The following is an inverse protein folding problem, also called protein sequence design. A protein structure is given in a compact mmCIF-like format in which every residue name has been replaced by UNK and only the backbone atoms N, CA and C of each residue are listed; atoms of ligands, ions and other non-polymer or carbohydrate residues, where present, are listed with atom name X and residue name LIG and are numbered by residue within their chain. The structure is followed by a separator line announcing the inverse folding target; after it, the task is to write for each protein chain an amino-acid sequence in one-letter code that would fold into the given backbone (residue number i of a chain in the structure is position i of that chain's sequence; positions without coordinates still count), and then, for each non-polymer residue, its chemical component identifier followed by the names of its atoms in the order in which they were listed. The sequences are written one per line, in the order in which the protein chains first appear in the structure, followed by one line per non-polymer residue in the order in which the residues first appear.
data_IF_334541260910
#
_entry.id   IF_334541260910
#
_cell.length_a   1.000
_cell.length_b   1.000
_cell.length_c   1.000
_cell.angle_alpha   90.00
_cell.angle_beta   90.00
_cell.angle_gamma   90.00
#
_symmetry.space_group_name_H-M   'P 1'
#
loop_
_entity.id
_entity.type
_entity.pdbx_description
1 polymer ?
#
# COMPACT_ATOMS: atom_id res chain seq x y z
N UNK A 1 5.09 -39.12 -7.32
CA UNK A 1 5.83 -37.78 -6.64
C UNK A 1 6.09 -37.09 -8.09
N UNK A 2 5.68 -36.44 -8.50
CA UNK A 2 5.38 -35.43 -9.87
C UNK A 2 5.75 -33.93 -9.28
N UNK A 3 7.06 -33.49 -10.14
CA UNK A 3 7.21 -32.51 -9.50
C UNK A 3 7.64 -31.53 -10.47
N UNK A 4 6.96 -31.30 -11.21
CA UNK A 4 6.44 -30.07 -11.63
C UNK A 4 5.65 -28.20 -10.99
N UNK A 5 6.02 -28.38 -9.71
CA UNK A 5 6.77 -26.29 -9.78
C UNK A 5 5.67 -25.68 -10.05
N UNK A 6 4.45 -25.44 -9.31
CA UNK A 6 4.43 -23.84 -9.22
C UNK A 6 4.47 -22.84 -9.58
N UNK A 7 3.47 -23.23 -11.07
CA UNK A 7 3.26 -21.91 -12.64
C UNK A 7 1.76 -21.77 -12.47
N UNK A 8 0.71 -22.26 -11.64
CA UNK A 8 -0.60 -22.10 -11.48
C UNK A 8 -1.07 -21.08 -10.75
N UNK A 9 -1.18 -19.56 -10.62
CA UNK A 9 -1.94 -18.75 -9.54
C UNK A 9 -2.49 -17.60 -9.86
N UNK A 10 -2.26 -17.31 -11.53
CA UNK A 10 -2.94 -15.56 -12.07
C UNK A 10 -3.74 -15.96 -13.47
N UNK A 11 -4.31 -16.75 -13.87
CA UNK A 11 -5.06 -16.57 -15.23
C UNK A 11 -6.98 -17.03 -14.87
N UNK A 12 -7.49 -17.35 -13.80
CA UNK A 12 -8.95 -17.51 -13.42
C UNK A 12 -9.28 -17.01 -11.77
N UNK A 13 -10.27 -16.00 -12.16
CA UNK A 13 -11.01 -15.26 -11.03
C UNK A 13 -11.39 -16.40 -9.68
N UNK A 14 -10.94 -16.31 -8.63
CA UNK A 14 -11.40 -16.93 -7.86
C UNK A 14 -12.40 -17.16 -7.38
N UNK A 15 -13.24 -18.58 -7.40
CA UNK A 15 -14.04 -19.43 -7.32
C UNK A 15 -15.30 -18.36 -6.55
N UNK A 16 -15.95 -18.72 -6.61
CA UNK A 16 -17.11 -17.66 -5.93
C UNK A 16 -17.84 -17.65 -4.56
N UNK A 17 -17.51 -17.00 -3.98
CA UNK A 17 -17.00 -17.16 -2.65
C UNK A 17 -15.88 -17.14 -1.44
N UNK A 18 -14.44 -17.43 -2.64
CA UNK A 18 -13.16 -17.63 -2.11
C UNK A 18 -12.75 -16.17 -1.37
N UNK A 19 -12.42 -15.58 0.01
CA UNK A 19 -12.23 -14.06 0.65
C UNK A 19 -10.88 -14.26 0.47
N UNK A 20 -10.22 -15.05 0.07
CA UNK A 20 -8.55 -15.00 -0.30
C UNK A 20 -7.74 -15.62 -0.90
N UNK A 21 -6.96 -15.44 -2.34
CA UNK A 21 -6.13 -15.98 -2.94
C UNK A 21 -4.78 -15.18 -3.22
N UNK A 22 -3.72 -15.76 -3.67
CA UNK A 22 -2.44 -15.40 -3.45
C UNK A 22 -1.99 -15.19 -5.06
N UNK A 23 -2.30 -13.84 -5.45
CA UNK A 23 -1.34 -13.47 -6.89
C UNK A 23 -0.05 -13.29 -6.65
N UNK A 24 0.61 -14.01 -7.62
CA UNK A 24 2.14 -14.12 -7.28
C UNK A 24 2.81 -14.37 -5.50
N UNK A 25 3.40 -13.25 -5.48
CA UNK A 25 4.01 -13.22 -3.89
C UNK A 25 2.91 -12.26 -3.08
N UNK A 26 1.47 -11.82 -3.76
CA UNK A 26 1.25 -10.57 -2.88
C UNK A 26 -0.37 -11.70 -2.75
N UNK A 27 -0.76 -11.22 -1.39
CA UNK A 27 -2.17 -11.86 -0.47
C UNK A 27 -2.62 -11.10 -0.50
N UNK A 28 -4.08 -11.76 -1.35
CA UNK A 28 -5.32 -10.94 -1.88
C UNK A 28 -6.62 -11.42 -1.04
N UNK A 29 -7.27 -10.68 -0.55
CA UNK A 29 -8.32 -10.61 0.49
C UNK A 29 -9.59 -9.55 -0.34
N UNK A 30 -10.59 -9.95 -0.13
CA UNK A 30 -11.76 -9.58 -0.52
C UNK A 30 -11.72 -8.87 -1.85
N UNK A 31 -12.93 -9.53 -2.80
CA UNK A 31 -12.89 -9.50 -4.12
C UNK A 31 -14.30 -8.79 -4.58
N UNK A 32 -13.97 -7.63 -5.38
CA UNK A 32 -15.28 -7.38 -5.45
C UNK A 32 -15.88 -8.44 -6.46
N UNK A 33 -17.09 -8.55 -6.97
CA UNK A 33 -17.93 -8.83 -8.29
C UNK A 33 -17.16 -9.22 -9.67
N UNK A 34 -16.14 -8.19 -9.76
CA UNK A 34 -15.44 -8.64 -11.45
C UNK A 34 -14.21 -9.54 -10.71
N UNK A 35 -13.87 -9.89 -9.33
CA UNK A 35 -12.18 -10.79 -9.37
C UNK A 35 -11.79 -9.93 -8.67
N UNK A 36 -11.22 -8.38 -8.91
CA UNK A 36 -10.31 -7.90 -8.08
C UNK A 36 -10.30 -7.64 -6.77
N UNK A 37 -8.99 -7.75 -6.12
CA UNK A 37 -9.27 -7.92 -4.77
C UNK A 37 -9.39 -6.39 -4.35
N UNK A 38 -9.70 -5.96 -3.35
CA UNK A 38 -9.61 -4.87 -2.45
C UNK A 38 -8.76 -4.64 -1.33
N UNK A 39 -7.87 -5.83 -0.98
CA UNK A 39 -7.13 -5.79 0.20
C UNK A 39 -5.96 -6.68 -0.33
N UNK A 40 -4.80 -5.97 -0.35
CA UNK A 40 -3.80 -6.88 -0.98
C UNK A 40 -2.60 -6.59 0.37
N UNK A 41 -1.64 -7.36 0.64
CA UNK A 41 -0.45 -7.61 1.41
C UNK A 41 0.58 -8.25 0.57
N UNK A 42 1.93 -7.42 0.34
CA UNK A 42 2.76 -7.56 0.25
C UNK A 42 3.88 -8.47 0.40
N UNK A 43 4.76 -8.99 -0.39
CA UNK A 43 5.21 -10.09 0.15
C UNK A 43 6.61 -9.64 1.16
N UNK A 44 6.83 -8.34 1.54
CA UNK A 44 7.28 -7.82 2.15
C UNK A 44 6.54 -7.08 3.56
N UNK A 45 5.54 -7.72 4.10
CA UNK A 45 4.91 -7.67 5.31
C UNK A 45 5.57 -7.54 6.57
N UNK A 46 6.92 -8.27 6.70
CA UNK A 46 6.96 -8.08 7.86
C UNK A 46 7.63 -6.62 8.13
N UNK A 47 7.96 -6.08 6.73
CA UNK A 47 8.46 -4.65 6.78
C UNK A 47 7.48 -3.29 7.33
N UNK A 48 6.03 -3.89 6.53
CA UNK A 48 4.55 -2.96 6.79
C UNK A 48 4.32 -3.20 8.67
N UNK A 49 4.78 -4.23 8.81
CA UNK A 49 4.43 -4.66 10.70
C UNK A 49 5.74 -3.37 11.36
N UNK A 50 7.21 -3.82 11.01
CA UNK A 50 7.78 -3.13 11.24
C UNK A 50 7.99 -1.72 11.25
N UNK A 51 7.34 -0.83 10.29
CA UNK A 51 7.02 0.55 10.00
C UNK A 51 5.92 0.72 10.97
N UNK A 52 4.59 0.00 10.63
CA UNK A 52 3.95 -0.18 11.79
C UNK A 52 4.07 0.89 13.50
N UNK A 53 4.95 -0.42 13.33
CA UNK A 53 5.25 -0.04 15.07
C UNK A 53 6.13 0.60 15.30
N UNK A 54 6.70 1.45 14.59
CA UNK A 54 7.82 2.40 14.71
C UNK A 54 6.93 3.65 14.90
N UNK A 55 6.22 3.71 14.11
CA UNK A 55 5.16 4.64 13.79
C UNK A 55 4.56 4.92 14.92
N UNK A 56 3.86 3.99 15.50
CA UNK A 56 2.81 3.76 16.71
C UNK A 56 4.06 3.98 17.97
N UNK A 57 4.98 3.50 17.69
CA UNK A 57 5.93 3.64 19.21
C UNK A 57 6.48 5.27 19.15
N UNK A 58 6.92 5.91 18.36
CA UNK A 58 7.37 7.31 18.03
C UNK A 58 6.13 8.20 18.43
N UNK A 59 4.99 7.97 17.94
CA UNK A 59 4.28 8.75 18.43
C UNK A 59 3.11 8.53 19.87
N UNK A 60 3.47 7.49 20.46
CA UNK A 60 3.14 7.19 21.89
C UNK A 60 4.00 7.94 22.85
N UNK A 61 5.60 7.51 22.34
CA UNK A 61 6.11 8.37 23.26
C UNK A 61 6.06 9.73 23.08
N UNK A 62 5.72 10.54 22.25
CA UNK A 62 5.42 11.68 21.95
C UNK A 62 4.23 12.42 22.44
N UNK A 63 3.02 11.94 22.17
CA UNK A 63 1.78 11.56 23.05
C UNK A 63 1.39 12.03 23.79
N UNK A 64 2.27 10.51 24.88
CA UNK A 64 2.07 9.89 26.40
C UNK A 64 3.20 10.90 27.46
N UNK A 65 4.41 11.43 26.56
CA UNK A 65 5.39 11.94 27.56
C UNK A 65 5.47 13.49 27.39
N UNK A 66 5.40 13.53 25.94
CA UNK A 66 5.71 15.21 25.39
C UNK A 66 4.65 16.41 25.70
N UNK A 67 3.56 15.52 24.96
CA UNK A 67 2.10 16.88 25.16
C UNK A 67 1.64 16.94 26.25
N UNK A 68 1.58 16.05 27.34
CA UNK A 68 0.79 16.30 28.12
C UNK A 68 1.64 17.30 29.15
N UNK A 69 2.93 17.48 28.97
CA UNK A 69 3.45 18.31 29.26
C UNK A 69 3.62 19.81 28.77
N UNK A 70 3.30 19.94 27.95
CA UNK A 70 3.00 21.51 26.92
C UNK A 70 1.50 21.86 27.04
N UNK A 71 1.12 20.65 26.49
CA UNK A 71 -0.82 21.31 27.06
C UNK A 71 -1.65 19.98 26.19
N UNK A 72 -2.90 20.54 26.43
CA UNK A 72 -4.20 19.79 25.90
C UNK A 72 -4.48 20.11 24.71
N UNK A 73 -3.66 21.37 24.40
CA UNK A 73 -4.06 21.83 22.88
C UNK A 73 -3.08 21.02 22.02
N UNK A 74 -2.00 20.76 22.19
CA UNK A 74 -0.81 20.18 21.94
C UNK A 74 -1.19 18.46 21.53
N UNK A 75 -1.77 18.16 22.67
CA UNK A 75 -2.09 16.70 22.55
C UNK A 75 -3.55 16.53 21.93
N UNK A 76 -4.45 17.49 21.68
CA UNK A 76 -5.58 17.10 20.34
C UNK A 76 -4.74 17.21 19.46
N UNK A 77 -3.92 18.65 18.89
CA UNK A 77 -3.24 18.54 17.50
C UNK A 77 -2.27 17.07 17.04
N UNK A 78 -1.77 16.23 18.21
CA UNK A 78 -0.58 15.46 18.35
C UNK A 78 -1.54 14.57 17.63
N UNK A 79 -2.55 13.88 18.30
CA UNK A 79 -3.40 12.80 18.26
C UNK A 79 -4.30 12.94 16.94
N UNK A 80 -4.76 14.18 16.45
CA UNK A 80 -5.35 14.13 14.72
C UNK A 80 -4.30 14.12 13.94
N UNK A 81 -3.42 14.96 14.08
CA UNK A 81 -2.13 14.32 12.83
C UNK A 81 -1.55 12.86 12.93
N UNK A 82 -1.80 12.48 13.95
CA UNK A 82 -1.04 10.99 14.54
C UNK A 82 -2.24 9.95 13.29
N UNK A 83 -3.73 10.43 13.88
CA UNK A 83 -5.11 9.40 13.59
C UNK A 83 -4.45 10.03 11.99
N UNK A 84 -4.83 11.12 10.85
CA UNK A 84 -4.21 11.26 10.19
C UNK A 84 -3.50 10.44 9.23
N UNK A 85 -2.24 10.32 9.62
CA UNK A 85 -1.18 9.96 9.43
C UNK A 85 -1.33 8.38 9.61
N UNK A 86 -1.94 7.62 10.14
CA UNK A 86 -3.01 5.91 10.24
C UNK A 86 -3.16 5.78 9.46
N UNK A 87 -4.62 6.38 9.00
CA UNK A 87 -5.45 5.89 7.76
C UNK A 87 -4.25 5.79 6.83
N UNK A 88 -3.89 7.15 6.53
CA UNK A 88 -2.86 7.34 5.49
C UNK A 88 -1.88 6.01 5.20
N UNK A 89 -1.39 5.27 6.18
CA UNK A 89 -0.59 4.20 6.18
C UNK A 89 -1.27 2.94 5.84
N UNK A 90 -2.09 2.98 6.58
CA UNK A 90 -2.92 1.44 6.27
C UNK A 90 -3.59 1.65 4.99
N UNK A 91 -3.95 2.52 4.41
CA UNK A 91 -4.65 3.07 3.26
C UNK A 91 -3.71 2.19 2.48
N UNK A 92 -2.39 3.11 2.56
CA UNK A 92 -1.39 3.43 1.21
C UNK A 92 -1.13 1.39 1.81
N UNK A 93 -0.89 0.97 2.64
CA UNK A 93 -0.26 -0.28 3.17
C UNK A 93 -1.35 -1.48 2.43
N UNK A 94 -2.95 -1.35 2.60
CA UNK A 94 -3.66 -2.25 2.45
C UNK A 94 -4.60 -2.42 1.45
N UNK A 95 -4.88 -1.01 0.42
CA UNK A 95 -5.40 -0.82 -0.77
C UNK A 95 -5.24 -1.95 -1.70
N UNK A 96 -5.88 -2.31 -2.65
CA UNK A 96 -5.10 -3.08 -3.73
C UNK A 96 -4.54 -1.63 -4.77
N UNK A 97 -2.56 -1.59 -5.14
CA UNK A 97 -2.11 -1.03 -5.53
C UNK A 97 -2.80 -0.58 -7.14
N UNK A 98 -3.81 -1.48 -8.00
CA UNK A 98 -4.11 -1.60 -9.19
C UNK A 98 -3.55 -2.89 -10.25
N UNK A 99 -3.57 -3.70 -9.14
CA UNK A 99 -3.04 -5.65 -10.11
C UNK A 99 -4.01 -5.43 -10.66
N UNK A 100 -3.34 -5.59 -12.81
CA UNK A 100 -4.10 -6.02 -12.91
C UNK A 100 -4.16 -7.92 -13.46
N UNK A 101 -5.69 -8.04 -13.55
CA UNK A 101 -6.12 -9.50 -14.10
C UNK A 101 -6.49 -9.39 -15.24
N UNK A 102 -6.36 -10.64 -15.76
CA UNK A 102 -6.78 -11.23 -17.21
C UNK A 102 -7.86 -11.16 -17.52
N UNK A 103 -8.73 -11.75 -16.17
CA UNK A 103 -10.44 -12.11 -16.79
C UNK A 103 -11.17 -10.48 -16.59
N UNK A 104 -10.74 -9.94 -16.05
CA UNK A 104 -11.36 -7.95 -15.79
C UNK A 104 -10.96 -7.68 -17.39
N UNK A 105 -9.94 -7.83 -17.63
CA UNK A 105 -9.27 -6.94 -19.12
C UNK A 105 -10.26 -7.59 -20.65
N UNK A 106 -10.51 -9.28 -20.40
CA UNK A 106 -11.18 -9.27 -21.59
C UNK A 106 -12.46 -8.83 -21.48
N UNK A 107 -13.33 -8.80 -20.20
CA UNK A 107 -14.32 -7.87 -20.17
C UNK A 107 -14.35 -6.40 -20.79
N UNK A 108 -13.40 -5.38 -20.34
CA UNK A 108 -13.36 -4.50 -20.97
C UNK A 108 -13.13 -4.22 -21.77
N UNK A 109 -12.51 -5.30 -22.79
CA UNK A 109 -11.83 -4.84 -24.07
C UNK A 109 -12.49 -4.97 -25.99
N UNK A 110 -14.22 -4.74 -25.32
CA UNK A 110 -14.89 -5.11 -26.35
C UNK A 110 -14.86 -4.22 -27.91
N UNK A 111 -13.78 -3.64 -27.76
CA UNK A 111 -13.87 -2.68 -29.32
C UNK A 111 -12.57 -1.61 -29.19
N UNK A 112 -11.25 -2.31 -28.93
CA UNK A 112 -10.13 -1.52 -29.25
C UNK A 112 -9.22 -2.37 -29.92
N UNK A 113 -8.77 -1.89 -31.35
CA UNK A 113 -8.16 -2.53 -32.53
C UNK A 113 -6.52 -1.85 -32.00
N UNK A 114 -5.62 -2.37 -32.23
CA UNK A 114 -4.27 -2.31 -32.68
C UNK A 114 -3.25 -1.11 -31.87
N UNK A 115 -3.10 -1.62 -30.35
CA UNK A 115 -1.85 -1.42 -29.76
C UNK A 115 -0.96 -2.19 -29.79
N UNK A 116 0.54 -1.79 -30.23
CA UNK A 116 1.61 -3.36 -29.91
C UNK A 116 1.56 -3.51 -28.56
N UNK A 117 0.39 -4.62 -28.32
CA UNK A 117 0.65 -5.22 -27.63
C UNK A 117 1.37 -5.96 -26.21
N UNK A 118 2.35 -4.95 -25.32
CA UNK A 118 3.67 -6.01 -24.50
C UNK A 118 2.61 -6.63 -23.82
N UNK A 119 2.58 -8.24 -23.97
CA UNK A 119 2.00 -9.13 -23.07
C UNK A 119 3.29 -9.20 -21.92
N UNK A 120 2.83 -9.38 -20.71
CA UNK A 120 3.47 -9.97 -19.67
C UNK A 120 3.85 -11.69 -19.59
N UNK A 121 4.85 -11.90 -20.07
CA UNK A 121 5.08 -13.34 -20.26
C UNK A 121 5.13 -14.35 -18.75
N UNK A 122 5.52 -13.58 -17.67
CA UNK A 122 5.08 -13.89 -16.17
C UNK A 122 3.65 -13.88 -15.78
N UNK A 123 3.11 -13.10 -15.91
CA UNK A 123 1.53 -12.94 -15.36
C UNK A 123 0.29 -13.23 -16.42
N UNK A 124 0.71 -13.57 -17.93
CA UNK A 124 0.08 -13.90 -18.83
C UNK A 124 -1.03 -12.63 -19.17
N UNK A 125 -0.61 -11.48 -18.83
CA UNK A 125 -1.72 -10.46 -18.72
C UNK A 125 -1.09 -9.20 -19.74
N UNK A 126 -2.23 -8.45 -20.06
CA UNK A 126 -1.42 -7.67 -21.35
C UNK A 126 -1.30 -6.22 -20.95
N UNK A 127 -0.45 -5.58 -21.15
CA UNK A 127 -0.12 -4.66 -20.08
C UNK A 127 -0.32 -3.21 -20.94
N UNK A 128 -0.94 -2.72 -20.57
CA UNK A 128 -1.53 -1.68 -21.22
C UNK A 128 -0.27 -0.29 -20.77
N UNK A 129 -0.57 1.10 -21.02
CA UNK A 129 -0.10 2.01 -21.17
C UNK A 129 0.70 2.51 -19.31
N UNK A 130 1.94 2.52 -19.09
CA UNK A 130 2.67 2.50 -17.70
C UNK A 130 2.05 1.73 -17.08
N UNK A 131 1.50 0.16 -17.48
CA UNK A 131 1.53 -0.96 -16.51
C UNK A 131 2.96 -2.10 -16.38
N UNK A 132 3.55 -1.91 -15.21
CA UNK A 132 4.65 -2.66 -15.22
C UNK A 132 4.59 -3.88 -14.33
N UNK A 133 5.60 -4.90 -14.61
CA UNK A 133 5.49 -5.70 -14.17
C UNK A 133 6.85 -5.76 -12.64
N UNK A 134 6.21 -5.84 -11.04
CA UNK A 134 7.23 -5.85 -10.27
C UNK A 134 7.90 -7.41 -10.11
N UNK A 135 8.87 -7.27 -10.14
CA UNK A 135 9.41 -8.59 -10.07
C UNK A 135 9.89 -9.34 -8.27
N UNK A 136 9.30 -8.36 -7.41
CA UNK A 136 9.54 -8.75 -6.20
C UNK A 136 8.00 -9.17 -5.79
N UNK A 137 6.78 -8.17 -6.10
CA UNK A 137 5.79 -9.16 -5.86
C UNK A 137 4.89 -10.14 -6.83
N UNK A 138 5.76 -10.13 -8.05
CA UNK A 138 5.18 -11.12 -9.07
C UNK A 138 4.02 -10.85 -9.86
N UNK A 139 3.62 -9.48 -10.09
CA UNK A 139 1.98 -8.86 -10.53
C UNK A 139 2.13 -8.00 -11.11
N UNK A 140 1.33 -7.72 -12.05
CA UNK A 140 1.30 -6.21 -13.22
C UNK A 140 0.36 -5.30 -12.23
N UNK A 141 1.00 -4.28 -12.26
CA UNK A 141 0.14 -3.09 -11.52
C UNK A 141 0.33 -2.06 -12.23
N UNK A 142 -0.98 -1.43 -12.46
CA UNK A 142 -1.26 -0.03 -13.19
C UNK A 142 -1.31 0.87 -12.79
N UNK A 143 -0.15 2.34 -13.72
CA UNK A 143 0.14 2.61 -13.45
C UNK A 143 1.38 2.89 -12.29
N UNK A 144 2.41 2.09 -12.28
CA UNK A 144 3.03 1.18 -11.47
C UNK A 144 4.36 2.50 -11.00
N UNK A 145 4.14 2.85 -9.96
CA UNK A 145 5.54 3.24 -9.63
C UNK A 145 6.63 3.25 -9.12
N UNK A 146 6.50 2.22 -8.04
CA UNK A 146 7.72 1.54 -7.39
C UNK A 146 7.22 0.59 -6.33
N UNK A 147 8.46 -0.49 -6.17
CA UNK A 147 8.51 -1.43 -4.81
C UNK A 147 8.50 -1.13 -4.00
N UNK A 148 8.00 -0.15 -2.61
CA UNK A 148 8.28 0.74 -2.00
C UNK A 148 8.66 -0.44 -0.60
N UNK A 149 9.66 -1.40 -0.44
CA UNK A 149 9.71 -2.59 0.67
C UNK A 149 9.18 -1.95 2.14
N UNK A 150 9.74 -0.97 2.64
CA UNK A 150 9.33 -0.46 3.71
C UNK A 150 7.53 -0.63 4.16
N UNK A 151 6.91 -0.42 3.16
CA UNK A 151 5.14 -0.78 3.09
C UNK A 151 4.68 -1.99 2.79
N UNK A 152 5.84 -3.21 2.33
CA UNK A 152 5.86 -4.49 2.14
C UNK A 152 4.98 -4.91 0.52
N UNK A 153 5.17 -3.78 -0.12
CA UNK A 153 4.11 -3.71 -1.28
C UNK A 153 4.48 -2.49 -2.43
N UNK A 154 4.33 -2.99 -3.77
CA UNK A 154 3.73 -1.94 -4.63
C UNK A 154 2.88 -0.40 -4.40
N UNK A 155 3.17 0.04 -5.43
CA UNK A 155 2.52 1.48 -5.18
C UNK A 155 2.44 1.94 -6.73
N UNK A 156 1.05 1.82 -6.78
CA UNK A 156 0.39 2.13 -8.46
C UNK A 156 -0.50 3.12 -8.08
N UNK A 157 -1.93 3.17 -9.46
CA UNK A 157 -2.75 4.25 -9.71
C UNK A 157 -3.05 4.23 -8.35
N UNK A 158 -4.08 3.13 -7.53
CA UNK A 158 -4.88 3.47 -6.56
C UNK A 158 -4.13 3.80 -5.04
N UNK A 159 -2.83 3.57 -5.04
CA UNK A 159 -2.47 4.00 -3.65
C UNK A 159 -1.68 5.22 -3.48
N UNK A 160 -1.26 5.76 -5.19
CA UNK A 160 0.03 6.80 -5.26
C UNK A 160 -0.33 7.74 -4.33
N UNK A 161 -1.65 8.61 -4.04
CA UNK A 161 -2.46 9.54 -3.48
C UNK A 161 -2.55 9.22 -2.30
N UNK A 162 -2.24 8.40 -1.90
CA UNK A 162 -2.50 7.61 -0.36
C UNK A 162 -0.89 7.87 0.08
N UNK A 163 0.17 7.17 -0.83
CA UNK A 163 1.48 7.24 -0.55
C UNK A 163 1.96 8.72 -0.25
N UNK A 164 1.64 9.72 -1.47
CA UNK A 164 2.06 10.89 -0.54
C UNK A 164 1.19 11.64 0.55
N UNK A 165 -0.13 11.48 0.21
CA UNK A 165 -0.74 12.05 1.90
C UNK A 165 0.17 11.59 3.03
N UNK A 166 0.67 9.85 3.08
CA UNK A 166 1.50 9.57 4.07
C UNK A 166 2.69 10.27 4.23
N UNK A 167 3.32 10.36 3.14
CA UNK A 167 4.69 11.60 3.84
C UNK A 167 4.55 12.95 3.92
N UNK A 168 3.14 13.79 3.22
CA UNK A 168 2.98 14.89 3.58
C UNK A 168 2.58 14.79 5.70
N UNK A 169 1.75 13.73 5.72
CA UNK A 169 1.31 13.99 6.92
C UNK A 169 2.50 13.21 8.36
N UNK A 170 3.51 12.54 7.64
CA UNK A 170 4.11 11.91 8.42
C UNK A 170 5.68 13.47 8.39
N UNK A 171 5.80 14.19 7.42
CA UNK A 171 6.62 15.41 7.15
C UNK A 171 5.63 16.62 8.39
N UNK A 172 4.27 16.58 8.60
CA UNK A 172 4.00 17.56 9.27
C UNK A 172 3.91 16.87 10.92
N UNK A 173 3.95 15.70 11.20
CA UNK A 173 4.39 15.27 12.40
C UNK A 173 5.91 15.44 12.81
N UNK A 174 6.44 15.42 11.72
CA UNK A 174 8.05 15.08 11.92
C UNK A 174 8.15 16.89 12.99
N UNK A 175 7.43 18.09 11.85
CA UNK A 175 7.66 19.52 12.23
C UNK A 175 7.03 19.96 13.18
N UNK A 176 6.03 19.03 13.78
CA UNK A 176 5.54 19.82 14.88
C UNK A 176 5.88 19.01 16.04
N UNK A 177 6.70 18.06 15.75
CA UNK A 177 7.69 17.40 17.40
C UNK A 177 8.79 18.19 17.47
N UNK A 178 9.39 19.15 16.49
CA UNK A 178 10.32 19.47 16.62
C UNK A 178 10.07 21.06 17.06
N UNK A 179 9.10 21.55 16.44
CA UNK A 179 8.82 22.74 17.03
C UNK A 179 8.17 22.35 18.47
N UNK A 180 7.10 21.58 18.97
CA UNK A 180 7.06 21.20 20.55
C UNK A 180 8.06 21.40 21.22
N UNK A 181 9.10 20.63 20.88
CA UNK A 181 10.35 20.63 21.50
C UNK A 181 10.80 21.82 21.47
N UNK A 182 11.32 22.69 20.98
CA UNK A 182 12.18 23.93 20.52
C UNK A 182 11.27 25.06 21.60
N UNK A 183 9.72 24.78 21.48
CA UNK A 183 9.65 26.05 22.84
C UNK A 183 9.87 26.04 23.95
N UNK A 184 9.43 24.37 24.30
CA UNK A 184 9.49 24.29 25.42
C UNK A 184 11.37 24.46 25.89
N UNK A 185 12.13 24.17 25.46
CA UNK A 185 13.47 24.52 25.22
C UNK A 185 13.88 25.71 25.75
N UNK A 186 13.25 26.39 25.08
CA UNK A 186 13.13 28.24 25.06
C UNK A 186 12.58 28.26 26.28
N UNK A 187 11.37 28.13 26.97
CA UNK A 187 10.36 28.39 28.09
C UNK A 187 11.74 28.21 29.48
N UNK A 188 12.83 27.19 29.30
CA UNK A 188 13.19 26.46 30.46
C UNK A 188 14.75 27.23 30.23
N UNK A 189 14.96 28.34 30.00
CA UNK A 189 16.23 28.81 29.42
C UNK A 189 16.16 30.39 30.09
#
# INVERSE_FOLDING_TARGET
MDMRSNVFEVTSMPDPGTRYCKVGRTHCFYFNKDGVPLITIGPHWPMMCITGFLLLLIAGIFLGYICPKVGNADLIVGCLIFSITLYFFFATALINPGIVIMSTQMKSRGDFNSSMEKICTECNVIREDFTEHCKKCRVCVEEYDDHYSLLGKCVGKNTVKHFYGLLICALCMLVFIVTSLFFRFKDKL
#
